data_IF_029388827171
#
_entry.id   IF_029388827171
#
_cell.length_a   1.000
_cell.length_b   1.000
_cell.length_c   1.000
_cell.angle_alpha   90.00
_cell.angle_beta   90.00
_cell.angle_gamma   90.00
#
_symmetry.space_group_name_H-M   'P 1'
#
loop_
_entity.id
_entity.type
_entity.pdbx_description
1 polymer ?
#
# COMPACT_ATOMS: atom_id res chain seq x y z
N UNK A 1 6.47 -2.06 -15.64
CA UNK A 1 7.24 -0.98 -14.84
C UNK A 1 8.40 -2.36 -14.15
N UNK A 2 9.29 -1.94 -13.57
CA UNK A 2 9.82 -1.99 -12.70
C UNK A 2 10.16 -2.12 -11.39
N UNK A 3 9.56 -2.98 -10.21
CA UNK A 3 9.10 -2.93 -9.14
C UNK A 3 10.54 -2.84 -8.50
N UNK A 4 11.85 -3.39 -9.10
CA UNK A 4 13.48 -2.56 -8.33
C UNK A 4 13.46 -1.17 -8.46
N UNK A 5 13.29 -0.82 -9.68
CA UNK A 5 13.99 0.18 -9.85
C UNK A 5 12.83 1.14 -9.10
N UNK A 6 11.82 1.26 -8.72
CA UNK A 6 10.70 1.88 -7.85
C UNK A 6 11.42 1.83 -6.45
N UNK A 7 12.04 0.67 -5.91
CA UNK A 7 12.05 0.68 -4.86
C UNK A 7 14.01 1.44 -4.68
N UNK A 8 14.52 1.02 -5.65
CA UNK A 8 15.74 1.93 -5.59
C UNK A 8 15.43 3.35 -5.37
N UNK A 9 14.51 3.77 -6.10
CA UNK A 9 14.35 5.44 -6.29
C UNK A 9 13.86 5.69 -5.00
N UNK A 10 12.38 4.88 -4.17
CA UNK A 10 12.17 5.46 -3.02
C UNK A 10 13.31 5.21 -2.25
N UNK A 11 13.86 4.17 -2.25
CA UNK A 11 15.22 4.07 -1.41
C UNK A 11 16.22 5.29 -1.43
N UNK A 12 16.71 5.79 -2.23
CA UNK A 12 16.98 7.20 -2.10
C UNK A 12 16.52 7.88 -1.88
N UNK A 13 15.24 8.54 -2.02
CA UNK A 13 14.55 9.46 -1.38
C UNK A 13 14.46 9.40 0.18
N UNK A 14 14.39 8.23 0.61
CA UNK A 14 14.06 8.16 1.99
C UNK A 14 15.50 8.47 2.75
N UNK A 15 16.91 8.82 1.92
CA UNK A 15 18.45 8.54 2.40
C UNK A 15 18.77 9.46 1.00
N UNK A 16 18.36 10.84 0.51
CA UNK A 16 18.99 11.70 -0.50
C UNK A 16 20.58 11.92 0.37
N UNK A 17 21.57 11.92 -0.71
CA UNK A 17 22.72 12.25 -0.84
C UNK A 17 23.03 13.74 -0.84
N UNK A 18 22.12 14.46 -1.81
CA UNK A 18 22.55 15.88 -1.73
C UNK A 18 20.80 16.47 -2.57
N UNK A 19 20.42 17.98 -2.69
CA UNK A 19 19.31 18.50 -3.12
C UNK A 19 18.97 18.05 -4.39
N UNK A 20 20.12 18.04 -5.24
CA UNK A 20 19.71 17.65 -7.05
C UNK A 20 19.06 16.34 -6.52
N UNK A 21 20.33 15.33 -6.37
CA UNK A 21 19.58 13.64 -6.61
C UNK A 21 18.07 13.76 -6.26
N UNK A 22 18.11 14.65 -4.80
CA UNK A 22 16.00 14.25 -3.93
C UNK A 22 15.47 14.76 -5.61
N UNK A 23 15.45 16.13 -6.10
CA UNK A 23 14.52 16.46 -6.82
C UNK A 23 14.68 15.69 -8.32
N UNK A 24 16.05 15.30 -8.85
CA UNK A 24 15.83 14.21 -9.77
C UNK A 24 14.76 12.66 -9.86
N UNK A 25 15.33 12.37 -8.37
CA UNK A 25 14.52 11.29 -8.13
C UNK A 25 12.99 11.36 -7.61
N UNK A 26 12.20 12.77 -7.40
CA UNK A 26 10.94 13.31 -6.95
C UNK A 26 10.45 13.04 -8.97
N UNK A 27 11.30 14.20 -9.41
CA UNK A 27 11.02 14.27 -11.03
C UNK A 27 10.56 12.88 -11.22
N UNK A 28 11.65 11.62 -11.40
CA UNK A 28 11.51 10.27 -12.14
C UNK A 28 9.91 9.54 -11.40
N UNK A 29 10.00 10.00 -9.95
CA UNK A 29 8.51 9.61 -9.67
C UNK A 29 7.42 10.05 -9.90
N UNK A 30 7.29 11.08 -10.45
CA UNK A 30 6.42 11.86 -11.07
C UNK A 30 6.06 11.35 -12.41
N UNK A 31 7.17 10.88 -13.29
CA UNK A 31 7.00 10.20 -14.85
C UNK A 31 6.63 9.02 -14.41
N UNK A 32 7.09 7.67 -13.38
CA UNK A 32 6.67 6.62 -12.96
C UNK A 32 5.10 6.67 -13.14
N UNK A 33 4.87 7.62 -11.92
CA UNK A 33 3.24 7.74 -12.02
C UNK A 33 2.09 8.04 -12.93
N UNK A 34 2.87 8.79 -14.37
CA UNK A 34 2.41 8.79 -15.25
C UNK A 34 1.73 7.11 -16.22
N UNK A 35 2.25 6.12 -15.96
CA UNK A 35 2.61 4.62 -16.08
C UNK A 35 1.41 3.64 -15.89
N UNK A 36 0.75 3.06 -16.58
CA UNK A 36 -0.62 2.30 -15.92
C UNK A 36 0.31 1.26 -14.87
N UNK A 37 -0.27 1.03 -13.97
CA UNK A 37 0.15 0.00 -13.03
C UNK A 37 0.76 0.17 -11.90
N UNK A 38 1.26 1.82 -11.93
CA UNK A 38 2.35 2.39 -10.93
C UNK A 38 1.65 2.37 -9.35
N UNK A 39 0.59 2.48 -9.04
CA UNK A 39 -0.21 2.13 -8.03
C UNK A 39 -0.28 0.54 -7.49
N UNK A 40 -0.25 -0.19 -8.53
CA UNK A 40 -0.04 -1.88 -8.31
C UNK A 40 1.37 -1.91 -7.91
N UNK A 41 2.19 -1.60 -8.52
CA UNK A 41 3.27 -1.44 -8.13
C UNK A 41 4.13 -1.04 -6.50
N UNK A 42 3.43 0.38 -6.20
CA UNK A 42 3.07 1.00 -4.67
C UNK A 42 2.74 -0.11 -3.77
N UNK A 43 1.85 -0.55 -4.50
CA UNK A 43 0.99 -1.49 -3.18
C UNK A 43 1.92 -2.90 -3.21
N UNK A 44 2.99 -3.34 -3.92
CA UNK A 44 3.44 -4.79 -3.90
C UNK A 44 4.60 -4.41 -2.90
N UNK A 45 4.66 -2.85 -2.71
CA UNK A 45 6.12 -2.66 -2.18
C UNK A 45 6.10 -2.43 -0.65
N UNK A 46 4.40 -1.58 -0.36
CA UNK A 46 3.83 -1.42 0.64
C UNK A 46 3.60 -2.56 1.81
N UNK A 47 3.17 -3.87 1.11
CA UNK A 47 2.62 -4.83 1.60
C UNK A 47 3.97 -5.99 2.87
N UNK A 48 2.99 -6.18 3.83
CA UNK A 48 3.92 -7.07 4.79
C UNK A 48 4.62 -7.96 4.51
N UNK A 49 4.31 -8.65 3.37
CA UNK A 49 5.23 -10.21 2.76
C UNK A 49 6.69 -8.83 2.24
N UNK A 50 6.84 -7.83 2.30
CA UNK A 50 7.95 -7.56 1.36
C UNK A 50 8.73 -7.20 2.68
N UNK A 51 9.16 -8.08 3.46
CA UNK A 51 9.75 -8.02 4.86
C UNK A 51 11.63 -7.77 4.28
N UNK A 52 11.89 -7.99 3.39
CA UNK A 52 13.08 -7.56 2.68
C UNK A 52 13.36 -6.23 3.08
N UNK A 53 12.29 -5.03 2.70
CA UNK A 53 12.32 -3.50 2.92
C UNK A 53 12.25 -2.94 4.24
N UNK A 54 13.43 -1.85 4.08
CA UNK A 54 13.00 -1.18 5.52
C UNK A 54 11.65 -0.62 5.38
N UNK A 55 11.58 -0.64 6.82
CA UNK A 55 10.08 -0.01 7.15
C UNK A 55 10.15 1.36 6.56
N UNK A 56 11.02 2.34 6.23
CA UNK A 56 11.35 3.64 5.99
C UNK A 56 10.59 3.81 4.41
N UNK A 57 11.36 2.88 3.79
CA UNK A 57 11.07 2.56 2.42
C UNK A 57 9.53 2.33 2.03
N UNK A 58 8.75 1.40 2.77
CA UNK A 58 7.74 0.66 2.99
C UNK A 58 6.75 1.95 3.38
N UNK A 59 6.84 2.85 4.21
CA UNK A 59 6.41 3.76 4.45
C UNK A 59 5.78 5.12 3.31
N UNK A 60 7.17 5.27 3.06
CA UNK A 60 7.65 6.35 1.96
C UNK A 60 6.24 5.69 1.01
N UNK A 61 6.53 4.39 0.43
CA UNK A 61 6.04 4.14 -0.68
C UNK A 61 3.90 3.78 -0.23
N UNK A 62 4.00 4.15 0.79
CA UNK A 62 2.66 3.94 1.00
C UNK A 62 2.18 5.39 0.76
N UNK A 63 2.64 6.78 1.61
CA UNK A 63 2.61 8.02 1.08
C UNK A 63 2.24 8.38 -0.04
N UNK A 64 3.49 7.96 -0.90
CA UNK A 64 3.07 8.22 -2.23
C UNK A 64 1.74 7.97 -3.29
N UNK A 65 1.72 6.23 -1.94
CA UNK A 65 0.87 5.57 -3.05
C UNK A 65 -0.75 6.19 -2.60
N UNK A 66 -0.99 6.50 -1.17
CA UNK A 66 -2.29 7.52 -0.55
C UNK A 66 -2.34 8.63 -1.54
N UNK A 67 -1.01 9.54 -2.00
CA UNK A 67 -1.64 10.74 -2.45
C UNK A 67 -2.28 10.55 -4.10
N UNK A 68 -1.13 9.81 -4.46
CA UNK A 68 -2.01 8.91 -6.31
C UNK A 68 -3.33 8.58 -6.61
N UNK A 69 -3.58 8.19 -4.95
CA UNK A 69 -5.00 7.46 -4.55
C UNK A 69 -6.04 8.96 -4.92
N UNK A 70 -5.55 9.84 -3.69
CA UNK A 70 -6.24 10.95 -4.16
C UNK A 70 -6.37 11.60 -4.97
N UNK A 71 -5.52 11.96 -5.23
CA UNK A 71 -5.75 12.61 -6.82
C UNK A 71 -6.20 12.58 -8.37
N UNK A 72 -5.64 10.74 -8.41
CA UNK A 72 -5.72 10.42 -9.80
C UNK A 72 -7.12 8.84 -9.87
N UNK A 73 -7.87 8.88 -8.24
CA UNK A 73 -9.06 7.47 -8.39
C UNK A 73 -9.92 8.33 -9.14
N UNK A 74 -10.74 9.14 -9.53
CA UNK A 74 -11.52 9.72 -10.61
C UNK A 74 -10.73 10.44 -11.71
N UNK A 75 -9.66 10.74 -11.30
CA UNK A 75 -8.94 12.17 -12.26
C UNK A 75 -9.34 13.45 -11.78
N UNK A 76 -8.90 14.07 -10.44
CA UNK A 76 -8.91 15.83 -10.33
C UNK A 76 -8.47 16.51 -11.49
N UNK A 77 -9.06 17.61 -12.02
CA UNK A 77 -8.43 18.48 -12.65
C UNK A 77 -6.79 18.19 -13.11
N UNK A 78 -7.12 17.77 -14.62
CA UNK A 78 -5.75 17.28 -15.33
C UNK A 78 -5.24 16.39 -14.74
N UNK A 79 -5.34 15.66 -14.05
CA UNK A 79 -4.34 13.90 -13.32
C UNK A 79 -5.25 12.80 -13.94
N UNK A 80 -4.71 11.96 -14.84
CA UNK A 80 -5.28 10.94 -15.37
C UNK A 80 -5.84 9.89 -14.37
N UNK A 81 -7.02 9.73 -14.89
CA UNK A 81 -7.70 8.78 -14.17
C UNK A 81 -6.77 7.27 -14.01
N UNK A 82 -7.30 6.29 -12.87
CA UNK A 82 -6.91 5.29 -12.89
C UNK A 82 -7.40 4.55 -12.95
N UNK A 83 -7.32 3.23 -14.28
CA UNK A 83 -7.57 2.50 -15.11
C UNK A 83 -8.17 1.31 -13.96
N UNK A 84 -10.13 0.72 -14.20
CA UNK A 84 -10.71 0.07 -13.68
C UNK A 84 -10.23 -1.13 -13.24
N UNK A 85 -9.32 -1.80 -14.10
CA UNK A 85 -8.55 -3.27 -13.61
C UNK A 85 -7.38 -2.59 -12.33
N UNK A 86 -6.73 -1.66 -12.32
CA UNK A 86 -5.96 -1.26 -11.28
C UNK A 86 -6.58 -0.64 -10.33
N UNK A 87 -7.89 -0.28 -10.15
CA UNK A 87 -8.71 0.11 -8.96
C UNK A 87 -9.43 -1.13 -8.62
N UNK A 88 -9.58 -2.25 -8.87
CA UNK A 88 -10.06 -3.02 -8.43
C UNK A 88 -9.10 -4.19 -8.06
N UNK A 89 -7.71 -4.10 -8.03
CA UNK A 89 -6.45 -4.74 -8.05
C UNK A 89 -6.25 -4.26 -6.54
N UNK A 90 -6.10 -3.06 -6.64
CA UNK A 90 -6.05 -1.77 -5.80
C UNK A 90 -6.89 -2.03 -4.27
N UNK A 91 -8.28 -2.11 -5.00
CA UNK A 91 -9.28 -1.83 -2.96
C UNK A 91 -8.67 -3.88 -2.85
N UNK A 92 -8.62 -4.83 -3.59
CA UNK A 92 -8.76 -6.43 -2.94
C UNK A 92 -7.23 -6.06 -2.29
N UNK A 93 -6.17 -5.74 -2.85
CA UNK A 93 -4.74 -6.23 -2.43
C UNK A 93 -4.81 -5.37 -1.19
N UNK A 94 -4.95 -4.08 -0.64
CA UNK A 94 -4.94 -3.08 0.27
C UNK A 94 -5.69 -3.95 1.05
N UNK A 95 -7.07 -3.85 1.10
CA UNK A 95 -7.81 -4.57 2.22
C UNK A 95 -7.33 -5.60 2.58
N UNK A 96 -6.77 -6.91 2.02
CA UNK A 96 -6.69 -7.82 2.40
C UNK A 96 -4.45 -8.06 3.01
N UNK A 97 -4.63 -6.81 3.03
CA UNK A 97 -2.83 -6.37 3.63
C UNK A 97 -3.33 -6.09 5.08
N UNK A 98 -3.93 -4.87 5.18
CA UNK A 98 -4.22 -4.08 6.69
C UNK A 98 -4.23 -5.04 7.46
N UNK A 99 -5.06 -5.76 7.99
CA UNK A 99 -4.78 -6.82 8.95
C UNK A 99 -3.28 -7.32 9.36
N UNK A 100 -2.79 -7.65 8.34
CA UNK A 100 -1.27 -8.19 8.45
C UNK A 100 -0.34 -7.21 8.61
N UNK A 101 -0.52 -6.20 8.68
CA UNK A 101 0.50 -5.37 8.93
C UNK A 101 0.90 -5.49 10.24
N UNK A 102 2.58 -5.50 10.51
CA UNK A 102 3.22 -5.35 12.08
C UNK A 102 3.55 -4.06 12.55
N UNK A 103 3.72 -2.62 11.53
CA UNK A 103 4.16 -1.93 11.95
C UNK A 103 3.21 -1.03 11.78
N UNK A 104 2.77 -0.59 13.44
CA UNK A 104 1.50 0.03 13.79
C UNK A 104 1.40 1.54 12.61
N UNK A 105 2.40 1.70 12.10
CA UNK A 105 2.30 3.28 11.25
C UNK A 105 2.24 3.04 10.04
N UNK A 106 2.61 1.95 9.67
CA UNK A 106 2.16 1.64 7.92
C UNK A 106 0.88 1.38 8.00
N UNK A 107 0.52 0.61 9.44
CA UNK A 107 -0.93 -0.52 8.97
C UNK A 107 -2.13 0.99 9.05
N UNK A 108 -1.75 1.97 10.19
CA UNK A 108 -2.33 3.46 9.98
C UNK A 108 -2.37 4.25 8.28
N UNK A 109 -1.46 4.20 8.32
CA UNK A 109 -1.49 4.89 6.64
C UNK A 109 -2.07 4.20 5.64
N UNK A 110 -2.37 2.76 5.77
CA UNK A 110 -2.94 1.90 4.68
C UNK A 110 -4.51 2.19 5.22
N UNK A 111 -4.84 1.94 6.32
CA UNK A 111 -6.41 1.57 6.34
C UNK A 111 -6.76 3.32 6.15
N UNK A 112 -5.80 4.19 6.55
CA UNK A 112 -6.53 5.85 6.20
C UNK A 112 -6.60 5.73 4.17
N UNK A 113 -5.53 4.97 3.58
CA UNK A 113 -5.55 4.94 2.07
C UNK A 113 -6.88 4.12 1.73
N UNK A 114 -7.44 2.75 2.53
CA UNK A 114 -8.78 2.25 1.95
C UNK A 114 -9.56 3.16 2.50
N UNK A 115 -9.98 4.10 3.34
CA UNK A 115 -10.72 5.32 3.69
C UNK A 115 -11.13 6.01 2.92
N UNK A 116 -9.94 6.09 1.77
CA UNK A 116 -9.57 7.52 0.79
C UNK A 116 -10.98 6.14 -0.57
N UNK A 117 -9.97 5.68 -0.77
CA UNK A 117 -10.59 4.46 -1.68
C UNK A 117 -12.39 4.40 -1.39
N UNK A 118 -12.77 4.33 -0.03
CA UNK A 118 -14.05 3.88 0.16
C UNK A 118 -14.58 5.03 -0.17
N UNK A 119 -14.59 6.14 0.52
CA UNK A 119 -14.89 7.88 0.28
C UNK A 119 -15.60 7.80 -1.02
N UNK A 120 -14.58 7.44 -2.15
CA UNK A 120 -15.02 7.60 -3.37
C UNK A 120 -16.03 6.86 -3.88
N UNK A 121 -16.01 5.28 -3.16
CA UNK A 121 -16.52 4.17 -4.22
C UNK A 121 -17.97 4.24 -3.61
N UNK A 122 -17.77 4.61 -1.95
CA UNK A 122 -19.35 4.65 -1.49
C UNK A 122 -20.41 5.47 -1.47
N UNK A 123 -19.68 6.19 -2.13
CA UNK A 123 -20.35 7.69 -2.87
C UNK A 123 -21.30 7.26 -4.23
N UNK A 124 -20.62 6.51 -5.00
CA UNK A 124 -20.98 5.79 -6.47
C UNK A 124 -21.23 4.77 -6.36
N UNK A 125 -21.43 4.14 -5.23
CA UNK A 125 -22.29 2.13 -4.87
C UNK A 125 -21.25 1.57 -6.17
N UNK A 126 -19.58 1.82 -6.50
CA UNK A 126 -18.95 0.84 -7.01
C UNK A 126 -17.60 0.12 -5.94
N UNK A 127 -18.77 0.13 -4.77
CA UNK A 127 -17.86 -1.18 -4.15
C UNK A 127 -18.84 -1.57 -2.83
N UNK A 128 -19.81 -2.12 -3.21
CA UNK A 128 -20.95 -2.34 -2.56
C UNK A 128 -20.85 -3.76 -1.66
N UNK A 129 -19.70 -4.49 -1.32
CA UNK A 129 -19.47 -5.61 -0.52
C UNK A 129 -17.93 -4.75 0.40
N UNK A 130 -17.81 -3.97 0.44
CA UNK A 130 -16.91 -3.30 1.11
C UNK A 130 -17.43 -3.41 2.53
N UNK A 131 -18.64 -3.60 3.30
CA UNK A 131 -18.72 -3.07 5.02
C UNK A 131 -18.71 -5.13 5.20
N UNK A 132 -19.45 -6.20 4.44
CA UNK A 132 -19.25 -7.26 4.72
C UNK A 132 -17.87 -7.61 4.98
N UNK A 133 -17.19 -7.28 3.68
CA UNK A 133 -15.88 -7.67 3.33
C UNK A 133 -14.34 -7.30 5.05
N UNK A 134 -14.88 -5.88 5.51
CA UNK A 134 -14.21 -5.66 6.45
C UNK A 134 -14.99 -6.43 7.81
N UNK A 135 -15.68 -6.87 7.53
CA UNK A 135 -16.56 -7.45 8.81
C UNK A 135 -15.57 -8.73 8.97
N UNK A 136 -15.95 -9.52 8.09
CA UNK A 136 -14.96 -11.10 7.93
C UNK A 136 -13.70 -10.59 7.93
N UNK A 137 -13.22 -9.95 7.61
CA UNK A 137 -11.21 -9.25 7.51
C UNK A 137 -11.13 -9.23 9.15
N UNK A 138 -12.36 -8.55 10.17
CA UNK A 138 -12.41 -8.58 11.48
C UNK A 138 -12.27 -9.48 12.48
N UNK A 139 -13.59 -10.52 11.73
CA UNK A 139 -13.36 -11.61 12.09
C UNK A 139 -12.05 -12.69 12.47
N UNK A 140 -11.66 -12.73 10.93
CA UNK A 140 -10.22 -13.26 11.34
C UNK A 140 -9.38 -12.98 12.33
N UNK A 141 -9.38 -13.83 13.72
CA UNK A 141 -8.43 -13.26 14.57
C UNK A 141 -7.08 -12.95 14.37
N UNK A 142 -6.34 -12.06 15.29
CA UNK A 142 -4.82 -12.09 14.87
C UNK A 142 -4.05 -12.51 16.24
N UNK A 143 -4.76 -13.20 16.86
CA UNK A 143 -4.44 -13.63 18.18
C UNK A 143 -4.39 -14.98 17.98
N UNK A 144 -5.00 -16.31 17.44
CA UNK A 144 -4.74 -16.99 17.18
C UNK A 144 -3.94 -17.56 16.55
N UNK A 145 -2.64 -16.75 16.26
CA UNK A 145 -1.79 -17.13 15.05
C UNK A 145 -0.49 -16.47 16.25
N UNK A 146 -0.87 -15.83 17.44
CA UNK A 146 0.75 -15.46 18.06
C UNK A 146 0.95 -16.91 18.94
N UNK A 147 -0.20 -17.53 19.78
CA UNK A 147 -0.45 -18.76 19.98
C UNK A 147 0.11 -20.26 19.57
N UNK A 148 0.04 -20.71 17.82
CA UNK A 148 0.81 -20.98 17.68
C UNK A 148 2.11 -21.04 17.33
N UNK A 149 3.02 -20.08 17.48
CA UNK A 149 4.18 -19.36 17.13
C UNK A 149 4.68 -20.48 18.80
N UNK A 150 3.83 -19.55 19.43
CA UNK A 150 4.59 -19.67 21.00
C UNK A 150 4.16 -21.63 21.68
N UNK A 151 3.44 -21.95 20.80
CA UNK A 151 2.99 -23.95 21.58
C UNK A 151 4.13 -24.46 20.55
N UNK A 152 4.43 -24.06 18.87
CA UNK A 152 5.54 -24.58 18.03
C UNK A 152 6.80 -24.61 18.77
N UNK A 153 7.33 -23.49 19.02
CA UNK A 153 8.63 -23.00 19.88
C UNK A 153 8.65 -23.95 21.41
N UNK A 154 7.32 -24.28 22.16
CA UNK A 154 7.47 -24.67 23.41
C UNK A 154 7.65 -26.27 22.74
N UNK A 155 6.89 -26.76 21.65
CA UNK A 155 6.89 -28.33 21.46
C UNK A 155 8.48 -29.12 20.46
N UNK A 156 9.02 -27.88 20.13
CA UNK A 156 10.73 -27.98 19.49
C UNK A 156 11.73 -28.08 20.75
N UNK A 157 11.72 -28.24 21.97
CA UNK A 157 12.27 -27.96 23.04
C UNK A 157 11.90 -29.34 24.22
N UNK A 158 11.16 -29.83 24.29
CA UNK A 158 11.07 -30.80 24.37
C UNK A 158 11.34 -32.42 23.86
#
# INVERSE_FOLDING_TARGET
>A
MNAQTLVALIQRLVTPQDQTQFQQDEASIAEFAQQPGFGVCLELITRPQSVQLRDDVRHLATIILKNLISDSWEGVRGKKKLEDGEKAELKQTILAAVPYEKNIQIAKMRALTLAEIARHDLTTNNWPNLIPELIASSETDPISRQTSNTADILQARL
#
